data_IF_593895540738
#
_entry.id   IF_593895540738
#
_cell.length_a   1.000
_cell.length_b   1.000
_cell.length_c   1.000
_cell.angle_alpha   90.00
_cell.angle_beta   90.00
_cell.angle_gamma   90.00
#
_symmetry.space_group_name_H-M   'P 1'
#
loop_
_entity.id
_entity.type
_entity.pdbx_description
1 polymer ?
#
# COMPACT_ATOMS: atom_id res chain seq x y z
N UNK A 1 13.80 -7.01 -18.14
CA UNK A 1 11.97 -7.15 -17.10
C UNK A 1 11.32 -6.97 -18.27
N UNK A 2 9.91 -7.54 -18.30
CA UNK A 2 9.18 -7.48 -19.42
C UNK A 2 8.34 -6.00 -18.76
N UNK A 3 8.41 -5.05 -19.65
CA UNK A 3 8.08 -3.60 -19.63
C UNK A 3 6.07 -3.72 -19.27
N UNK A 4 5.80 -3.00 -18.22
CA UNK A 4 4.10 -2.93 -17.76
C UNK A 4 3.44 -2.03 -18.55
N UNK A 5 4.55 -0.85 -18.79
CA UNK A 5 3.50 0.17 -19.51
C UNK A 5 3.99 0.69 -20.33
N UNK A 6 3.92 -0.11 -21.64
CA UNK A 6 4.98 0.03 -22.42
C UNK A 6 4.33 1.16 -23.80
N UNK A 7 5.15 1.74 -23.86
CA UNK A 7 5.10 3.13 -25.18
C UNK A 7 5.08 4.09 -24.45
N UNK A 8 4.76 4.51 -22.84
CA UNK A 8 5.05 5.22 -21.79
C UNK A 8 6.64 5.95 -21.48
N UNK A 9 6.80 7.08 -21.79
CA UNK A 9 8.16 7.04 -21.36
C UNK A 9 7.94 7.67 -19.90
N UNK A 10 9.38 8.62 -19.26
CA UNK A 10 9.37 9.07 -18.00
C UNK A 10 8.74 10.63 -18.10
N UNK A 11 7.38 10.51 -17.40
CA UNK A 11 6.94 12.04 -17.33
C UNK A 11 7.73 13.07 -17.12
N UNK A 12 8.11 14.40 -17.91
CA UNK A 12 8.50 15.10 -17.87
C UNK A 12 7.69 15.84 -16.88
N UNK A 13 8.84 17.53 -16.17
CA UNK A 13 8.02 18.89 -15.81
C UNK A 13 8.46 19.56 -17.24
N UNK A 14 7.56 19.99 -18.15
CA UNK A 14 7.65 20.94 -18.94
C UNK A 14 6.97 22.45 -18.45
N UNK A 15 6.76 22.90 -17.82
CA UNK A 15 5.88 24.06 -17.43
C UNK A 15 4.35 24.32 -17.84
N UNK A 16 3.52 25.80 -17.32
CA UNK A 16 2.69 25.46 -17.78
C UNK A 16 1.85 25.70 -19.27
N UNK A 17 2.81 25.92 -19.71
CA UNK A 17 2.75 26.73 -21.06
C UNK A 17 3.13 25.32 -21.98
N UNK A 18 3.34 24.05 -21.74
CA UNK A 18 3.45 23.09 -22.19
C UNK A 18 2.21 22.81 -22.70
N UNK A 19 2.06 22.08 -23.84
CA UNK A 19 0.89 21.29 -24.89
C UNK A 19 0.88 19.78 -24.66
N UNK A 20 2.00 19.12 -24.22
CA UNK A 20 2.33 17.90 -23.67
C UNK A 20 1.16 17.35 -22.74
N UNK A 21 0.65 16.37 -23.27
CA UNK A 21 -0.61 15.89 -22.54
C UNK A 21 0.01 14.70 -21.39
N UNK A 22 1.39 14.46 -21.62
CA UNK A 22 2.04 13.20 -20.98
C UNK A 22 3.52 14.49 -20.12
N UNK A 23 2.83 15.52 -19.42
CA UNK A 23 3.64 16.54 -18.72
C UNK A 23 2.98 17.04 -17.47
N UNK A 24 4.27 17.37 -16.43
CA UNK A 24 4.01 18.04 -15.50
C UNK A 24 3.91 19.33 -15.40
N UNK A 25 3.24 20.17 -15.21
CA UNK A 25 2.98 21.82 -15.67
C UNK A 25 2.83 22.33 -14.17
N UNK A 26 2.31 21.83 -13.43
CA UNK A 26 2.75 22.67 -12.35
C UNK A 26 3.63 22.39 -10.81
N UNK A 27 3.84 21.25 -10.90
CA UNK A 27 4.83 20.35 -9.98
C UNK A 27 6.46 21.05 -10.53
N UNK A 28 6.79 21.37 -10.05
CA UNK A 28 8.58 21.76 -10.51
C UNK A 28 9.64 20.74 -9.10
N UNK A 29 9.60 19.54 -9.34
CA UNK A 29 10.42 18.57 -8.37
C UNK A 29 11.81 19.68 -7.98
N UNK A 30 12.38 20.23 -8.82
CA UNK A 30 13.60 20.63 -8.56
C UNK A 30 13.48 22.73 -8.10
N UNK A 31 12.45 22.73 -8.23
CA UNK A 31 12.44 24.46 -7.50
C UNK A 31 12.68 24.61 -5.84
N UNK A 32 13.80 25.10 -5.67
CA UNK A 32 13.76 25.32 -4.34
C UNK A 32 13.16 26.96 -3.84
N UNK A 33 12.23 25.61 -2.63
CA UNK A 33 11.51 27.06 -1.91
C UNK A 33 11.98 26.98 -0.40
N UNK A 34 12.34 27.94 0.58
CA UNK A 34 12.75 27.76 1.50
C UNK A 34 14.33 26.82 1.75
N UNK A 35 15.35 27.14 0.94
CA UNK A 35 16.43 26.40 0.83
C UNK A 35 16.54 24.83 0.42
N UNK A 36 15.17 24.26 0.06
CA UNK A 36 15.01 22.76 -0.27
C UNK A 36 14.38 22.92 -1.44
N UNK A 37 14.49 21.62 -1.96
CA UNK A 37 13.85 21.74 -3.56
C UNK A 37 12.23 20.74 -2.97
N UNK A 38 11.54 21.24 -3.96
CA UNK A 38 10.44 20.90 -3.92
C UNK A 38 9.90 19.15 -3.66
N UNK A 39 10.55 18.13 -4.52
CA UNK A 39 10.97 16.58 -4.03
C UNK A 39 11.44 16.87 -2.97
N UNK A 40 12.48 17.74 -1.86
CA UNK A 40 12.24 17.09 -0.39
C UNK A 40 11.09 17.65 0.64
N UNK A 41 11.00 18.70 -0.06
CA UNK A 41 9.73 19.21 0.86
C UNK A 41 8.26 18.18 0.82
N UNK A 42 8.04 17.68 -0.18
CA UNK A 42 6.58 16.92 -0.93
C UNK A 42 7.25 15.69 -1.04
N UNK A 43 7.03 14.60 -0.34
CA UNK A 43 7.14 13.72 -0.14
C UNK A 43 5.71 12.40 -1.22
N UNK A 44 5.52 13.07 -1.98
CA UNK A 44 5.01 12.23 -2.81
C UNK A 44 5.33 10.35 -2.89
N UNK A 45 3.91 9.96 -2.46
CA UNK A 45 4.13 8.33 -2.94
C UNK A 45 3.03 7.00 -3.42
N UNK A 46 3.26 6.41 -3.94
CA UNK A 46 2.29 5.94 -4.52
C UNK A 46 1.54 5.16 -3.54
N UNK A 47 0.19 4.73 -3.19
CA UNK A 47 -0.72 4.17 -2.60
C UNK A 47 -0.80 2.75 -3.67
N UNK A 48 -0.73 1.93 -2.79
CA UNK A 48 -0.41 0.52 -3.15
C UNK A 48 -1.99 0.06 -3.40
N UNK A 49 -3.15 0.06 -2.30
CA UNK A 49 -4.46 -0.29 -2.76
C UNK A 49 -4.81 0.54 -3.76
N UNK A 50 -4.81 1.69 -4.33
CA UNK A 50 -5.50 1.82 -5.17
C UNK A 50 -4.77 1.56 -6.76
N UNK A 51 -3.37 1.82 -7.18
CA UNK A 51 -2.45 1.91 -7.82
C UNK A 51 -2.26 0.75 -8.35
N UNK A 52 -2.43 -0.64 -7.13
CA UNK A 52 -1.86 -2.07 -7.36
C UNK A 52 -2.54 -3.27 -7.20
N UNK A 53 -3.57 -2.99 -6.39
CA UNK A 53 -4.59 -3.42 -5.74
C UNK A 53 -5.68 -2.94 -5.61
N UNK A 54 -6.40 -1.79 -6.51
CA UNK A 54 -7.65 -1.25 -6.77
C UNK A 54 -8.39 -1.84 -8.23
N UNK A 55 -9.47 -2.36 -8.62
CA UNK A 55 -9.64 -3.18 -9.47
C UNK A 55 -11.06 -2.64 -9.98
N UNK A 56 -11.26 -1.24 -9.54
CA UNK A 56 -12.63 -0.23 -9.36
C UNK A 56 -13.42 -0.75 -9.33
N UNK A 57 -13.79 -2.02 -8.43
CA UNK A 57 -14.81 -2.15 -7.23
C UNK A 57 -15.44 -1.01 -6.53
N UNK A 58 -16.76 -0.52 -6.58
CA UNK A 58 -16.95 0.47 -5.77
C UNK A 58 -18.63 -0.02 -5.50
N UNK A 59 -19.17 0.81 -4.88
CA UNK A 59 -20.85 0.99 -4.43
C UNK A 59 -21.48 0.78 -5.64
N UNK A 60 -21.33 0.75 -6.47
CA UNK A 60 -21.90 0.53 -7.79
C UNK A 60 -22.38 -0.58 -8.62
N UNK A 61 -21.02 -1.35 -8.57
CA UNK A 61 -20.84 -2.33 -9.28
C UNK A 61 -19.34 -3.49 -9.04
N UNK A 62 -19.28 -4.41 -9.67
CA UNK A 62 -17.57 -5.09 -9.37
C UNK A 62 -16.45 -5.02 -10.21
N UNK A 63 -15.39 -4.85 -9.94
CA UNK A 63 -14.35 -4.45 -10.38
C UNK A 63 -14.30 -4.50 -12.58
N UNK A 64 -13.51 -3.63 -12.93
CA UNK A 64 -13.86 -3.51 -14.19
C UNK A 64 -11.91 -3.92 -15.02
N UNK A 65 -11.26 -3.61 -14.05
CA UNK A 65 -9.58 -3.97 -14.16
C UNK A 65 -8.99 -4.84 -14.02
N UNK A 66 -8.21 -5.50 -14.87
CA UNK A 66 -7.55 -6.46 -14.15
C UNK A 66 -5.93 -6.42 -14.02
N UNK A 67 -5.36 -6.46 -12.75
CA UNK A 67 -4.36 -5.72 -12.08
C UNK A 67 -3.61 -7.07 -11.93
N UNK A 68 -3.46 -8.08 -12.67
CA UNK A 68 -2.69 -9.24 -12.15
C UNK A 68 -1.47 -9.16 -12.87
N UNK A 69 -1.36 -8.19 -14.39
CA UNK A 69 0.07 -8.08 -14.67
C UNK A 69 0.34 -9.19 -15.39
N UNK A 70 -0.22 -10.37 -16.16
CA UNK A 70 -0.18 -11.36 -16.42
C UNK A 70 0.19 -12.45 -15.11
N UNK A 71 0.24 -12.47 -14.48
CA UNK A 71 0.33 -13.31 -12.90
C UNK A 71 -0.85 -14.36 -13.26
N UNK A 72 -0.49 -15.64 -12.84
CA UNK A 72 -1.43 -16.71 -12.47
C UNK A 72 -1.69 -17.36 -11.10
N UNK A 73 -0.21 -17.24 -9.94
CA UNK A 73 -0.90 -17.53 -8.95
C UNK A 73 -0.65 -16.28 -8.07
N UNK A 74 -0.95 -16.37 -6.71
CA UNK A 74 -1.24 -15.56 -5.74
C UNK A 74 -0.17 -14.98 -5.54
N UNK A 75 1.34 -15.43 -5.53
CA UNK A 75 2.68 -14.95 -5.43
C UNK A 75 3.20 -14.42 -6.56
N UNK A 76 2.83 -14.55 -7.60
CA UNK A 76 3.61 -14.53 -9.18
C UNK A 76 2.98 -13.20 -9.34
N UNK A 77 1.70 -12.86 -9.29
CA UNK A 77 0.91 -11.83 -8.91
C UNK A 77 1.64 -10.52 -8.13
N UNK A 78 1.76 -10.99 -6.64
CA UNK A 78 2.36 -10.08 -6.04
C UNK A 78 3.80 -9.59 -6.47
N UNK A 79 4.81 -10.37 -6.92
CA UNK A 79 6.20 -10.04 -7.30
C UNK A 79 6.23 -8.83 -8.92
N UNK A 80 4.77 -9.36 -9.40
CA UNK A 80 4.26 -8.52 -10.95
C UNK A 80 4.24 -7.42 -10.73
N UNK A 81 3.12 -6.38 -9.60
CA UNK A 81 2.62 -5.93 -8.92
C UNK A 81 3.71 -5.10 -8.25
N UNK A 82 5.04 -5.51 -7.93
CA UNK A 82 6.01 -4.69 -7.40
C UNK A 82 7.22 -4.80 -8.39
N UNK A 83 7.44 -4.94 -9.49
CA UNK A 83 7.82 -4.93 -10.67
C UNK A 83 7.43 -3.85 -11.15
N UNK A 84 5.63 -3.99 -11.55
CA UNK A 84 4.63 -2.78 -11.99
C UNK A 84 4.95 -1.62 -11.34
N UNK A 85 5.05 -1.44 -10.07
CA UNK A 85 5.12 -0.19 -8.76
C UNK A 85 6.54 0.26 -9.12
N UNK A 86 7.34 -0.55 -8.70
CA UNK A 86 8.94 0.13 -9.23
C UNK A 86 8.58 1.04 -10.96
N UNK A 87 8.21 0.25 -11.78
CA UNK A 87 7.80 0.73 -12.98
C UNK A 87 7.21 2.52 -13.12
N UNK A 88 6.05 2.20 -12.98
CA UNK A 88 5.65 3.16 -12.40
C UNK A 88 5.83 4.41 -12.26
N UNK A 89 6.48 4.06 -10.76
CA UNK A 89 7.41 5.10 -9.61
C UNK A 89 8.42 5.97 -10.40
N UNK A 90 9.09 4.97 -11.12
CA UNK A 90 10.15 5.68 -11.75
C UNK A 90 9.29 6.48 -13.08
N UNK A 91 8.56 6.22 -14.14
CA UNK A 91 8.05 7.23 -15.10
C UNK A 91 7.14 8.07 -14.84
N UNK A 92 6.88 8.39 -13.02
CA UNK A 92 6.18 8.92 -12.61
C UNK A 92 7.14 10.19 -11.73
N UNK A 93 8.35 9.50 -11.34
CA UNK A 93 9.19 10.20 -10.62
C UNK A 93 8.76 10.35 -9.29
N UNK A 94 8.07 9.49 -8.33
CA UNK A 94 7.37 8.73 -7.25
C UNK A 94 8.77 8.32 -6.49
N UNK A 95 9.68 8.95 -5.53
CA UNK A 95 10.46 8.10 -4.50
C UNK A 95 9.69 7.27 -3.77
N UNK A 96 8.51 7.25 -2.89
CA UNK A 96 8.05 6.68 -1.91
C UNK A 96 7.01 6.00 -2.28
N UNK A 97 6.56 5.11 -1.50
CA UNK A 97 5.26 4.07 -1.49
C UNK A 97 4.90 3.71 -0.01
N UNK A 98 3.43 3.37 -0.15
CA UNK A 98 2.82 2.80 0.90
C UNK A 98 2.39 1.90 0.67
N UNK A 99 1.55 1.04 1.59
CA UNK A 99 0.64 -0.44 1.60
C UNK A 99 0.34 -0.71 3.13
N UNK A 100 -0.93 -1.21 2.55
CA UNK A 100 -1.20 -2.70 3.60
C UNK A 100 -0.73 -3.73 3.39
N UNK A 101 -0.39 -4.78 4.71
CA UNK A 101 0.25 -6.10 4.34
C UNK A 101 -0.78 -6.64 3.50
N UNK A 102 -1.89 -6.93 3.07
CA UNK A 102 -3.09 -7.21 2.20
C UNK A 102 -2.46 -7.62 0.83
N UNK A 103 -2.04 -5.72 0.85
CA UNK A 103 -1.89 -4.86 -0.69
C UNK A 103 -0.50 -5.73 -1.06
N UNK A 104 0.28 -6.05 -0.10
CA UNK A 104 1.85 -6.87 -1.01
C UNK A 104 1.63 -8.24 -1.02
N UNK A 105 0.97 -9.18 0.10
CA UNK A 105 0.53 -10.11 -0.59
C UNK A 105 -0.95 -11.00 0.44
N UNK A 106 -1.20 -11.98 -0.38
CA UNK A 106 -2.95 -12.14 0.25
C UNK A 106 -2.57 -12.98 0.94
N UNK A 107 -3.91 -13.09 1.49
CA UNK A 107 -3.95 -14.28 3.00
C UNK A 107 -4.09 -15.61 2.26
N UNK A 108 -3.65 -16.05 3.22
CA UNK A 108 -3.79 -17.74 3.40
C UNK A 108 -4.52 -18.04 3.92
N UNK A 109 -4.91 -19.96 3.80
CA UNK A 109 -5.41 -20.13 5.05
C UNK A 109 -5.21 -20.03 6.23
N UNK A 110 -4.03 -19.71 6.74
CA UNK A 110 -3.86 -19.68 8.37
C UNK A 110 -2.88 -18.51 8.24
N UNK A 111 -2.66 -17.95 9.66
CA UNK A 111 -1.65 -16.83 10.27
C UNK A 111 -0.22 -17.51 9.57
N UNK A 112 -0.16 -18.64 9.70
CA UNK A 112 1.22 -19.06 9.61
C UNK A 112 1.93 -18.65 8.38
N UNK A 113 1.06 -19.18 6.99
CA UNK A 113 1.41 -19.53 5.64
C UNK A 113 1.48 -18.23 5.26
N UNK A 114 0.09 -17.26 6.22
CA UNK A 114 0.08 -15.73 5.59
C UNK A 114 1.45 -14.99 5.90
N UNK A 115 2.13 -15.18 6.94
CA UNK A 115 3.34 -14.95 7.30
C UNK A 115 4.32 -15.20 6.70
N UNK A 116 4.30 -15.98 6.05
CA UNK A 116 5.83 -16.76 4.83
C UNK A 116 5.62 -15.93 3.44
N UNK A 117 4.27 -15.80 3.58
CA UNK A 117 4.00 -15.12 2.04
C UNK A 117 4.16 -13.72 2.28
N UNK A 118 4.01 -13.13 3.24
CA UNK A 118 4.39 -11.57 3.38
C UNK A 118 5.83 -11.57 3.69
N UNK A 119 6.83 -12.46 4.53
CA UNK A 119 8.16 -12.57 4.35
C UNK A 119 8.78 -12.41 2.86
N UNK A 120 8.46 -13.64 2.16
CA UNK A 120 8.34 -13.65 0.98
C UNK A 120 8.83 -12.73 -0.05
N UNK A 121 7.19 -11.60 -0.04
CA UNK A 121 7.36 -10.58 -0.86
C UNK A 121 8.39 -9.48 -0.36
N UNK A 122 8.39 -9.53 1.30
CA UNK A 122 9.29 -8.54 1.98
C UNK A 122 10.65 -9.05 1.74
N UNK A 123 10.66 -9.94 1.38
CA UNK A 123 12.38 -10.24 0.90
C UNK A 123 12.62 -9.82 -0.79
N UNK A 124 11.69 -10.03 -1.72
CA UNK A 124 11.69 -9.49 -2.80
C UNK A 124 11.39 -8.10 -3.23
N UNK A 125 10.40 -7.00 -2.55
CA UNK A 125 10.68 -5.70 -2.20
C UNK A 125 12.37 -5.43 -1.78
N UNK A 126 12.59 -5.94 -0.90
CA UNK A 126 13.93 -5.24 -0.33
C UNK A 126 15.03 -5.48 -1.41
N UNK A 127 14.74 -6.32 -2.10
CA UNK A 127 16.44 -6.84 -3.22
C UNK A 127 15.68 -5.97 -4.59
N UNK A 128 14.65 -5.48 -4.39
CA UNK A 128 14.04 -4.40 -6.13
C UNK A 128 14.55 -3.00 -5.20
N UNK A 129 14.46 -2.75 -3.90
CA UNK A 129 15.06 -1.68 -3.30
C UNK A 129 16.66 -1.50 -3.37
N UNK A 130 17.46 -2.40 -3.45
CA UNK A 130 18.45 -2.27 -3.59
C UNK A 130 18.72 -2.07 -4.94
N UNK A 131 18.35 -2.77 -6.03
CA UNK A 131 18.46 -1.91 -7.53
C UNK A 131 18.13 -1.08 -8.16
N UNK A 132 17.44 -0.50 -7.03
CA UNK A 132 16.31 1.35 -7.06
C UNK A 132 16.61 1.41 -5.49
N UNK A 133 17.89 2.28 -5.37
CA UNK A 133 18.22 2.80 -4.11
C UNK A 133 17.48 4.37 -3.96
N UNK A 134 16.56 5.09 -5.19
CA UNK A 134 15.66 5.83 -4.70
C UNK A 134 14.58 6.08 -4.55
N UNK A 135 13.92 4.19 -4.16
CA UNK A 135 12.38 3.62 -4.18
C UNK A 135 12.55 3.64 -2.30
N UNK A 136 11.96 4.20 -1.75
CA UNK A 136 11.25 4.44 -0.29
C UNK A 136 9.96 3.98 0.12
N UNK A 137 10.14 3.40 1.60
CA UNK A 137 8.76 3.03 1.86
C UNK A 137 8.47 4.56 2.47
N UNK A 138 7.45 4.86 2.46
CA UNK A 138 7.40 6.25 3.55
C UNK A 138 6.18 5.83 5.21
N UNK A 139 5.39 4.60 5.12
CA UNK A 139 4.30 4.38 5.47
C UNK A 139 4.02 2.57 5.27
N UNK A 140 4.29 1.99 6.47
CA UNK A 140 3.12 0.71 6.13
C UNK A 140 1.55 0.87 7.04
N UNK A 141 1.04 -0.27 7.25
CA UNK A 141 -0.13 -0.25 7.97
C UNK A 141 -0.62 -1.85 7.58
N UNK A 142 -1.43 -2.54 8.50
CA UNK A 142 -2.31 -3.76 8.94
C UNK A 142 -3.51 -3.11 7.74
N UNK A 143 -4.06 -4.17 6.82
CA UNK A 143 -5.77 -4.29 6.63
C UNK A 143 -6.58 -4.76 7.86
N UNK A 144 -6.89 -4.28 8.99
CA UNK A 144 -7.73 -4.89 10.21
C UNK A 144 -9.08 -4.37 9.71
N UNK A 145 -9.26 -4.41 8.38
CA UNK A 145 -10.60 -3.85 7.54
C UNK A 145 -11.58 -4.65 6.55
N UNK A 146 -10.58 -5.03 5.67
CA UNK A 146 -11.57 -5.87 4.55
C UNK A 146 -11.58 -7.32 4.70
N UNK A 147 -11.25 -7.69 5.52
CA UNK A 147 -11.13 -8.67 6.15
C UNK A 147 -13.03 -9.13 7.41
N UNK A 148 -14.26 -10.00 6.79
CA UNK A 148 -15.03 -10.44 7.28
C UNK A 148 -14.87 -10.56 8.90
N UNK A 149 -14.08 -10.74 9.45
CA UNK A 149 -13.48 -11.01 10.96
C UNK A 149 -14.24 -9.76 11.70
N UNK A 150 -13.46 -8.37 11.01
CA UNK A 150 -13.46 -7.34 11.29
C UNK A 150 -14.36 -6.17 11.10
N UNK A 151 -15.87 -7.15 10.98
CA UNK A 151 -17.08 -6.42 10.88
C UNK A 151 -17.36 -5.51 12.39
N UNK A 152 -16.87 -6.18 13.73
CA UNK A 152 -16.75 -5.19 14.41
C UNK A 152 -15.91 -4.57 14.91
N UNK A 153 -15.08 -4.12 14.05
CA UNK A 153 -13.57 -3.62 14.09
C UNK A 153 -12.49 -4.74 15.00
N UNK A 154 -11.16 -4.46 14.65
CA UNK A 154 -10.13 -4.83 15.20
C UNK A 154 -9.66 -4.57 16.63
N UNK A 155 -8.99 -3.95 16.75
CA UNK A 155 -8.36 -2.90 18.15
C UNK A 155 -9.64 -2.95 18.93
N UNK A 156 -10.91 -2.56 18.50
CA UNK A 156 -12.14 -2.04 19.84
C UNK A 156 -12.63 -3.47 19.54
N UNK A 157 -12.29 -4.42 18.81
CA UNK A 157 -13.19 -5.77 18.52
C UNK A 157 -13.46 -6.13 19.97
N UNK A 158 -14.69 -6.64 20.40
CA UNK A 158 -15.10 -7.50 21.65
C UNK A 158 -15.07 -8.41 22.09
N UNK A 159 -14.58 -9.58 20.69
CA UNK A 159 -13.73 -10.81 20.44
C UNK A 159 -12.41 -10.90 20.98
N UNK A 160 -12.22 -11.53 21.82
CA UNK A 160 -10.68 -11.75 22.50
C UNK A 160 -9.93 -12.44 21.11
N UNK A 161 -10.39 -13.36 20.38
CA UNK A 161 -9.88 -14.21 19.04
C UNK A 161 -9.44 -12.85 18.37
N UNK A 162 -10.54 -12.33 17.53
CA UNK A 162 -10.50 -11.06 16.96
C UNK A 162 -8.91 -10.14 17.77
N UNK A 163 -9.37 -9.44 18.32
CA UNK A 163 -8.12 -8.77 18.76
C UNK A 163 -6.72 -9.38 18.60
N UNK A 164 -6.72 -10.43 19.08
CA UNK A 164 -5.36 -10.92 19.37
C UNK A 164 -4.84 -11.05 17.92
N UNK A 165 -6.06 -12.11 16.72
CA UNK A 165 -5.46 -11.60 15.66
C UNK A 165 -5.48 -10.32 14.98
N UNK A 166 -5.63 -9.60 15.48
CA UNK A 166 -5.49 -8.16 14.90
C UNK A 166 -4.32 -7.99 15.44
N UNK A 167 -3.48 -7.71 16.55
CA UNK A 167 -2.23 -7.68 17.04
C UNK A 167 -1.57 -7.92 16.70
N UNK A 168 -1.57 -9.60 16.11
CA UNK A 168 -0.13 -10.51 15.52
C UNK A 168 -0.33 -10.09 14.41
N UNK A 169 -1.49 -9.34 13.66
CA UNK A 169 -1.30 -8.83 12.27
C UNK A 169 -0.75 -7.63 12.44
N UNK A 170 -1.04 -6.95 13.08
CA UNK A 170 -0.63 -5.61 13.13
C UNK A 170 1.39 -5.67 13.34
N UNK A 171 1.63 -6.25 14.72
CA UNK A 171 3.00 -6.47 15.02
C UNK A 171 3.91 -6.81 13.60
N UNK A 172 3.14 -8.06 12.67
CA UNK A 172 3.92 -8.25 11.68
C UNK A 172 3.90 -7.38 10.42
N UNK A 173 3.08 -6.08 10.12
CA UNK A 173 3.03 -5.12 9.82
C UNK A 173 3.88 -4.12 9.91
N UNK A 174 4.27 -4.55 10.73
CA UNK A 174 5.29 -3.06 11.75
C UNK A 174 6.73 -3.83 11.41
N UNK A 175 7.06 -4.66 11.80
CA UNK A 175 8.10 -5.74 11.12
C UNK A 175 8.35 -5.54 10.22
N UNK A 176 7.75 -5.98 8.91
CA UNK A 176 7.90 -5.58 7.67
C UNK A 176 8.18 -4.03 7.45
N UNK A 177 7.37 -3.42 8.04
CA UNK A 177 7.53 -1.67 7.59
C UNK A 177 9.16 -1.32 8.25
N UNK A 178 9.67 -1.85 9.15
CA UNK A 178 10.89 -1.84 9.62
C UNK A 178 12.05 -2.54 8.71
N UNK A 179 11.99 -3.47 8.68
CA UNK A 179 12.73 -4.57 7.85
C UNK A 179 12.81 -3.29 6.44
N UNK A 180 11.99 -3.17 5.95
CA UNK A 180 11.79 -2.12 4.38
C UNK A 180 12.08 -0.71 4.50
N UNK A 181 12.69 -0.08 6.27
CA UNK A 181 13.30 1.25 5.81
C UNK A 181 11.99 2.04 6.32
N UNK A 182 10.64 1.61 6.32
CA UNK A 182 9.84 2.82 5.96
C UNK A 182 10.07 3.99 7.10
N UNK A 183 9.44 4.96 7.39
CA UNK A 183 9.26 6.30 7.81
C UNK A 183 8.68 6.38 8.99
N UNK A 184 7.50 5.64 9.05
CA UNK A 184 6.32 5.74 9.92
C UNK A 184 5.50 4.51 9.79
N UNK A 185 4.53 4.20 10.90
CA UNK A 185 3.65 2.88 10.50
C UNK A 185 2.12 4.16 11.11
N UNK A 186 1.13 3.57 10.18
CA UNK A 186 -0.12 4.30 10.60
C UNK A 186 -0.92 3.56 10.80
N UNK A 187 -1.60 3.50 11.84
CA UNK A 187 -2.57 2.73 12.50
C UNK A 187 -4.14 3.31 11.81
N UNK A 188 -4.50 2.74 11.01
CA UNK A 188 -5.84 2.44 10.13
C UNK A 188 -6.62 2.25 11.02
N UNK A 189 -7.77 2.93 11.41
CA UNK A 189 -9.18 2.36 12.32
C UNK A 189 -10.37 2.47 11.26
N UNK A 190 -10.60 1.69 10.00
CA UNK A 190 -11.30 1.87 9.29
C UNK A 190 -12.48 1.34 9.45
N UNK A 191 -12.30 0.21 10.39
CA UNK A 191 -13.49 -0.97 10.79
C UNK A 191 -13.75 -0.81 12.34
N UNK A 192 -13.11 0.36 13.00
CA UNK A 192 -13.20 0.27 14.52
C UNK A 192 -14.65 1.26 14.71
N UNK A 193 -14.98 0.50 16.41
CA UNK A 193 -16.37 0.87 16.96
C UNK A 193 -17.26 0.18 15.92
N UNK A 194 -18.52 0.67 16.51
CA UNK A 194 -19.88 -0.41 16.18
C UNK A 194 -20.84 0.27 14.81
N UNK A 195 -21.13 -0.38 13.79
CA UNK A 195 -22.53 0.02 13.45
C UNK A 195 -23.93 -0.14 14.34
N UNK A 196 -24.06 -0.53 15.16
CA UNK A 196 -25.51 -0.94 15.63
C UNK A 196 -24.79 -0.77 17.24
N UNK A 197 -26.22 -0.40 17.78
CA UNK A 197 -25.99 0.02 19.31
C UNK A 197 -26.52 -1.26 20.19
N UNK A 198 -27.30 -1.96 19.23
CA UNK A 198 -27.97 -3.34 19.53
C UNK A 198 -27.41 -4.14 19.82
N UNK A 199 -25.90 -4.53 19.19
CA UNK A 199 -24.93 -5.82 19.03
C UNK A 199 -23.75 -5.80 19.59
N UNK A 200 -23.48 -4.55 20.18
CA UNK A 200 -21.89 -4.00 20.61
C UNK A 200 -21.99 -3.96 22.29
N UNK A 201 -21.27 -4.06 23.03
CA UNK A 201 -20.41 -3.68 24.24
C UNK A 201 -19.17 -2.10 24.15
N UNK A 202 -20.69 -0.71 24.06
CA UNK A 202 -19.85 0.09 24.18
C UNK A 202 -18.40 0.64 25.03
N UNK A 203 -18.76 -0.06 26.36
CA UNK A 203 -17.94 0.03 27.45
C UNK A 203 -16.55 -0.52 27.32
N UNK A 204 -16.42 -1.86 26.62
CA UNK A 204 -15.72 -3.03 26.35
C UNK A 204 -14.69 -2.25 25.11
N UNK A 205 -15.34 -1.85 24.08
CA UNK A 205 -15.02 -1.45 23.00
C UNK A 205 -14.06 0.28 23.39
N UNK A 206 -14.53 0.93 24.05
CA UNK A 206 -13.38 1.86 24.80
C UNK A 206 -12.45 1.50 25.56
N UNK A 207 -12.54 0.41 26.26
CA UNK A 207 -11.52 0.24 27.05
C UNK A 207 -10.39 -1.33 26.52
N UNK A 208 -10.67 -1.33 25.09
CA UNK A 208 -10.00 -1.76 24.47
C UNK A 208 -8.63 -0.92 23.91
#
# INVERSE_FOLDING_TARGET
MSEFFTGISKIPFEGKASNNPMAFKYYNPDEVVGGKTMREQLKFALSWWHTMGGDGTDMFGVGTTNKKFGGTDPMDIAKRKVNAAFELMDKLSIDYFCFHDRDLAPEADNLKETNQRLDEITEYIAQMMQLNPDKKVLWGTANCFGNPRYMHGAGTAPNADVFAFAAAQIKKAIEITVKLGGKGYVFWGGREGYETLLNTNMGLELDN
#
